data_IF_024454762776
#
_entry.id   IF_024454762776
#
_cell.length_a   1.000
_cell.length_b   1.000
_cell.length_c   1.000
_cell.angle_alpha   90.00
_cell.angle_beta   90.00
_cell.angle_gamma   90.00
#
_symmetry.space_group_name_H-M   'P 1'
#
loop_
_entity.id
_entity.type
_entity.pdbx_description
1 polymer ?
#
# COMPACT_ATOMS: atom_id res chain seq x y z
N UNK A 1 -31.81 -44.11 -32.82
CA UNK A 1 -31.49 -42.80 -32.64
C UNK A 1 -30.00 -42.38 -32.27
N UNK A 2 -28.61 -42.20 -32.79
CA UNK A 2 -27.68 -42.22 -32.72
C UNK A 2 -27.22 -40.57 -32.90
N UNK A 3 -27.32 -39.84 -31.69
CA UNK A 3 -26.91 -38.32 -32.00
C UNK A 3 -24.93 -38.03 -32.00
N UNK A 4 -25.45 -37.49 -33.22
CA UNK A 4 -23.92 -37.07 -33.78
C UNK A 4 -23.90 -36.29 -33.09
N UNK A 5 -22.56 -36.15 -32.08
CA UNK A 5 -22.25 -34.75 -31.64
C UNK A 5 -21.30 -33.85 -32.16
N UNK A 6 -21.48 -32.48 -32.30
CA UNK A 6 -20.35 -31.70 -33.63
C UNK A 6 -18.63 -31.87 -33.14
N UNK A 7 -17.98 -32.34 -34.08
CA UNK A 7 -16.53 -32.52 -33.83
C UNK A 7 -15.49 -31.42 -33.48
N UNK A 8 -15.86 -30.20 -32.94
CA UNK A 8 -15.29 -28.55 -32.11
C UNK A 8 -15.50 -28.89 -30.92
N UNK A 9 -16.45 -30.11 -30.09
CA UNK A 9 -17.11 -30.11 -28.49
C UNK A 9 -15.57 -31.32 -28.05
N UNK A 10 -15.30 -32.31 -29.67
CA UNK A 10 -14.46 -33.32 -29.05
C UNK A 10 -12.96 -32.39 -28.57
N UNK A 11 -12.52 -31.53 -29.89
CA UNK A 11 -11.38 -30.73 -29.52
C UNK A 11 -10.94 -30.00 -28.28
N UNK A 12 -12.60 -29.41 -28.25
CA UNK A 12 -12.26 -28.76 -26.72
C UNK A 12 -11.83 -29.76 -25.42
N UNK A 13 -12.94 -30.59 -25.08
CA UNK A 13 -12.15 -31.04 -24.19
C UNK A 13 -10.94 -32.45 -24.16
N UNK A 14 -10.72 -32.39 -25.45
CA UNK A 14 -9.13 -33.12 -25.58
C UNK A 14 -7.81 -32.12 -24.78
N UNK A 15 -8.48 -30.90 -25.23
CA UNK A 15 -7.30 -29.80 -24.79
C UNK A 15 -7.22 -29.18 -23.67
N UNK A 16 -8.07 -29.72 -22.46
CA UNK A 16 -8.66 -29.30 -21.23
C UNK A 16 -8.11 -30.33 -20.52
N UNK A 17 -8.43 -31.30 -20.95
CA UNK A 17 -8.13 -32.71 -20.05
C UNK A 17 -5.89 -33.02 -20.14
N UNK A 18 -5.62 -32.79 -21.04
CA UNK A 18 -4.49 -32.47 -21.29
C UNK A 18 -3.33 -31.28 -20.53
N UNK A 19 -4.43 -30.17 -20.39
CA UNK A 19 -3.50 -28.67 -19.61
C UNK A 19 -4.09 -29.28 -18.16
N UNK A 20 -4.81 -29.76 -17.89
CA UNK A 20 -5.11 -30.56 -16.12
C UNK A 20 -4.17 -31.51 -15.89
N UNK A 21 -4.24 -32.67 -16.77
CA UNK A 21 -3.16 -33.63 -16.53
C UNK A 21 -1.68 -32.82 -16.39
N UNK A 22 -1.21 -31.97 -17.02
CA UNK A 22 0.26 -31.44 -17.17
C UNK A 22 0.36 -30.58 -16.09
N UNK A 23 -0.87 -30.12 -15.55
CA UNK A 23 -0.98 -29.08 -13.93
C UNK A 23 -0.91 -30.31 -12.74
N UNK A 24 -1.16 -31.44 -13.14
CA UNK A 24 -1.57 -32.24 -11.89
C UNK A 24 -0.27 -33.13 -11.83
N UNK A 25 0.40 -33.34 -13.23
CA UNK A 25 1.86 -34.03 -12.73
C UNK A 25 3.25 -33.03 -12.21
N UNK A 26 2.58 -31.42 -12.79
CA UNK A 26 4.00 -30.13 -12.29
C UNK A 26 3.50 -30.69 -10.30
N UNK A 27 2.08 -30.89 -10.03
CA UNK A 27 1.96 -30.65 -8.58
C UNK A 27 2.33 -32.32 -8.28
N UNK A 28 2.90 -33.34 -8.69
CA UNK A 28 3.64 -34.19 -7.99
C UNK A 28 4.83 -34.34 -7.76
N UNK A 29 5.68 -33.28 -8.16
CA UNK A 29 7.05 -33.40 -8.16
C UNK A 29 7.95 -32.17 -6.87
N UNK A 30 6.82 -32.41 -5.87
CA UNK A 30 7.27 -31.54 -4.85
C UNK A 30 7.35 -32.53 -3.57
N UNK A 31 7.91 -33.67 -4.48
CA UNK A 31 9.64 -34.42 -2.90
C UNK A 31 9.82 -33.60 -2.34
N UNK A 32 10.42 -33.08 -1.23
CA UNK A 32 10.78 -31.99 -0.51
C UNK A 32 12.04 -33.58 -0.56
N UNK A 33 12.73 -33.43 -1.65
CA UNK A 33 14.49 -33.68 -1.36
C UNK A 33 15.07 -32.73 -0.22
N UNK A 34 15.16 -33.73 0.64
CA UNK A 34 15.88 -33.18 1.76
C UNK A 34 17.36 -32.48 1.00
N UNK A 35 17.62 -31.58 1.44
CA UNK A 35 18.74 -30.94 0.58
C UNK A 35 20.14 -31.51 0.95
N UNK A 36 20.40 -32.75 0.34
CA UNK A 36 21.72 -33.03 1.19
C UNK A 36 22.98 -31.81 1.16
N UNK A 37 23.54 -31.84 2.09
CA UNK A 37 24.63 -30.63 2.87
C UNK A 37 25.57 -30.70 1.31
N UNK A 38 25.36 -29.31 0.35
CA UNK A 38 26.49 -29.38 -0.97
C UNK A 38 27.37 -28.51 -0.63
N UNK A 39 28.22 -28.94 0.39
CA UNK A 39 29.57 -27.68 1.19
C UNK A 39 29.16 -26.83 2.22
N UNK A 40 30.14 -26.94 3.08
CA UNK A 40 30.44 -25.87 3.97
C UNK A 40 30.76 -26.34 5.24
N UNK A 41 30.41 -25.64 6.14
CA UNK A 41 31.21 -26.58 8.03
C UNK A 41 29.73 -27.18 8.28
N UNK A 42 28.74 -27.50 7.92
CA UNK A 42 27.57 -27.90 8.35
C UNK A 42 28.00 -29.51 7.87
N UNK A 43 28.72 -29.59 6.82
CA UNK A 43 28.98 -31.00 5.98
C UNK A 43 29.33 -32.41 6.75
N UNK A 44 30.46 -31.97 7.37
CA UNK A 44 30.93 -32.87 8.50
C UNK A 44 29.95 -33.17 9.56
N UNK A 45 29.57 -34.38 10.15
CA UNK A 45 29.12 -34.77 10.70
C UNK A 45 27.26 -34.44 10.97
N UNK A 46 27.03 -34.28 9.97
CA UNK A 46 25.47 -33.83 9.89
C UNK A 46 24.51 -34.80 9.41
N UNK A 47 23.79 -35.60 10.01
CA UNK A 47 22.74 -36.71 9.59
C UNK A 47 22.32 -36.11 8.00
N UNK A 48 22.53 -36.88 7.25
CA UNK A 48 21.88 -37.06 6.30
C UNK A 48 20.30 -36.53 5.84
N UNK A 49 19.81 -35.30 5.13
CA UNK A 49 18.90 -35.00 4.53
C UNK A 49 18.35 -33.97 6.08
N UNK A 50 19.41 -33.61 7.36
CA UNK A 50 19.09 -32.48 8.12
C UNK A 50 19.53 -31.46 7.84
N UNK A 51 20.21 -31.00 6.47
CA UNK A 51 20.58 -29.55 6.19
C UNK A 51 19.61 -28.72 5.51
N UNK A 52 19.33 -27.11 6.12
CA UNK A 52 18.61 -26.62 5.87
C UNK A 52 19.57 -24.54 5.30
N UNK A 53 18.64 -24.35 4.19
CA UNK A 53 19.15 -23.11 4.54
C UNK A 53 18.60 -21.36 5.32
N UNK A 54 19.62 -20.66 5.30
CA UNK A 54 19.27 -19.70 6.10
C UNK A 54 19.90 -18.57 5.35
N UNK A 55 19.33 -17.71 4.57
CA UNK A 55 20.16 -16.99 3.56
C UNK A 55 21.23 -17.69 3.09
N UNK A 56 22.35 -17.32 3.15
CA UNK A 56 23.07 -18.05 1.66
C UNK A 56 24.24 -18.76 2.19
N UNK A 57 23.70 -19.31 3.77
CA UNK A 57 24.69 -20.09 4.55
C UNK A 57 23.46 -21.52 4.76
N UNK A 58 24.10 -22.87 4.81
CA UNK A 58 23.78 -23.86 4.92
C UNK A 58 23.89 -24.23 6.67
N UNK A 59 22.80 -24.62 7.13
CA UNK A 59 22.89 -25.09 8.62
C UNK A 59 22.35 -26.59 8.55
N UNK A 60 22.81 -27.43 9.67
CA UNK A 60 22.81 -28.96 10.03
C UNK A 60 21.44 -28.23 11.43
N UNK A 61 20.32 -28.99 11.14
CA UNK A 61 19.41 -29.24 11.85
C UNK A 61 19.52 -30.23 13.24
N UNK A 62 20.63 -31.24 12.96
CA UNK A 62 20.89 -32.56 13.67
C UNK A 62 22.13 -33.20 13.32
N UNK A 63 22.72 -33.42 13.80
CA UNK A 63 24.21 -33.99 13.52
C UNK A 63 23.87 -35.71 13.86
N UNK A 64 24.90 -36.01 13.95
CA UNK A 64 25.50 -37.80 14.17
C UNK A 64 25.41 -37.65 15.51
N UNK A 65 26.00 -38.96 16.34
CA UNK A 65 25.81 -38.79 17.78
C UNK A 65 27.02 -38.55 18.06
N UNK A 66 26.90 -37.83 19.37
CA UNK A 66 28.36 -37.39 19.73
C UNK A 66 28.44 -36.19 19.59
N UNK A 67 27.54 -35.43 18.77
CA UNK A 67 27.79 -34.22 18.16
C UNK A 67 26.69 -33.43 18.39
N UNK A 68 26.46 -31.95 17.96
CA UNK A 68 25.77 -30.91 18.01
C UNK A 68 25.81 -29.68 17.44
N UNK A 69 24.56 -29.06 16.71
CA UNK A 69 24.62 -28.06 16.21
C UNK A 69 25.17 -26.86 16.94
N UNK A 70 26.10 -25.98 16.76
CA UNK A 70 26.55 -24.95 17.14
C UNK A 70 26.85 -23.90 15.73
N UNK A 71 25.94 -22.85 15.31
CA UNK A 71 26.40 -22.11 14.45
C UNK A 71 26.01 -22.78 13.58
N UNK A 72 25.37 -23.82 13.04
CA UNK A 72 24.56 -24.36 11.81
C UNK A 72 26.16 -25.26 12.25
N UNK A 73 26.81 -26.06 12.91
CA UNK A 73 28.28 -26.88 12.32
C UNK A 73 27.75 -27.62 13.58
N UNK A 74 27.76 -28.99 13.24
CA UNK A 74 28.28 -29.91 14.03
C UNK A 74 29.58 -30.04 14.83
N UNK A 75 29.33 -29.79 16.26
CA UNK A 75 30.17 -29.63 16.93
C UNK A 75 30.73 -30.91 18.13
N UNK A 76 31.91 -31.54 18.70
CA UNK A 76 31.91 -32.54 19.82
C UNK A 76 30.75 -32.00 21.17
N UNK A 77 29.77 -32.61 21.11
CA UNK A 77 29.08 -32.32 22.63
C UNK A 77 29.47 -31.58 23.64
N UNK A 78 30.87 -32.61 23.94
CA UNK A 78 31.38 -32.19 25.58
C UNK A 78 32.10 -30.85 25.96
N UNK A 79 32.54 -30.64 24.31
CA UNK A 79 33.12 -29.62 24.42
C UNK A 79 32.68 -28.42 24.60
N UNK A 80 31.19 -28.29 24.18
CA UNK A 80 30.40 -26.86 24.36
C UNK A 80 29.16 -27.05 24.92
N UNK A 81 29.32 -27.76 25.99
CA UNK A 81 28.32 -28.05 27.50
C UNK A 81 27.81 -26.55 27.63
N UNK A 82 28.95 -25.53 27.58
CA UNK A 82 28.47 -24.29 28.17
C UNK A 82 27.61 -23.33 27.43
N UNK A 83 27.41 -23.51 26.45
CA UNK A 83 26.63 -23.07 24.98
C UNK A 83 25.26 -23.87 25.22
N UNK A 84 24.77 -25.50 24.64
CA UNK A 84 24.41 -26.15 24.66
C UNK A 84 24.15 -27.34 25.29
N UNK A 85 23.16 -27.44 26.60
CA UNK A 85 22.61 -28.34 27.24
C UNK A 85 21.57 -29.61 27.22
N UNK A 86 21.33 -30.14 28.11
CA UNK A 86 19.60 -30.78 27.85
C UNK A 86 18.68 -30.04 28.49
N UNK A 87 17.70 -29.70 28.09
CA UNK A 87 16.41 -29.14 28.94
C UNK A 87 16.42 -28.98 30.42
N UNK A 88 16.76 -30.15 30.73
CA UNK A 88 16.83 -30.58 32.63
C UNK A 88 18.00 -29.80 32.84
N UNK A 89 18.93 -29.35 32.19
CA UNK A 89 20.89 -29.39 32.72
C UNK A 89 21.00 -27.75 32.77
N UNK A 90 22.02 -27.53 33.73
CA UNK A 90 22.24 -25.87 34.27
C UNK A 90 23.82 -25.77 33.89
N UNK A 91 24.27 -26.52 32.78
CA UNK A 91 25.71 -26.70 32.39
C UNK A 91 26.49 -27.74 32.01
N UNK A 92 25.72 -29.24 32.81
CA UNK A 92 26.05 -30.19 33.52
C UNK A 92 26.27 -31.20 32.71
N UNK A 93 25.25 -31.51 31.70
CA UNK A 93 24.90 -32.16 30.45
C UNK A 93 25.03 -31.95 29.00
N UNK A 94 25.26 -32.36 27.86
CA UNK A 94 25.58 -32.02 27.13
C UNK A 94 24.46 -32.80 26.62
N UNK A 95 23.55 -32.04 25.27
CA UNK A 95 22.75 -32.14 24.45
C UNK A 95 23.36 -33.14 23.58
N UNK A 96 22.44 -33.80 22.60
CA UNK A 96 23.63 -34.76 21.44
C UNK A 96 22.13 -34.81 20.71
N UNK A 97 22.88 -34.67 18.92
CA UNK A 97 22.56 -34.53 17.97
C UNK A 97 21.74 -33.45 17.75
N UNK A 98 21.16 -32.56 18.70
CA UNK A 98 20.06 -31.42 18.61
C UNK A 98 20.69 -31.22 19.95
N UNK A 99 20.69 -29.77 20.02
CA UNK A 99 20.39 -28.58 21.35
C UNK A 99 19.44 -28.69 21.79
N UNK A 100 19.00 -29.30 23.04
CA UNK A 100 17.37 -28.87 23.89
C UNK A 100 17.80 -27.75 25.02
N UNK A 101 18.67 -27.19 24.90
CA UNK A 101 18.78 -25.62 25.71
C UNK A 101 19.86 -24.86 25.66
N UNK A 102 19.92 -23.38 25.10
CA UNK A 102 20.65 -22.95 24.54
C UNK A 102 21.35 -21.85 25.84
N UNK A 103 22.18 -21.52 26.15
CA UNK A 103 22.79 -20.60 27.03
C UNK A 103 23.30 -19.82 27.00
N UNK A 104 24.11 -18.73 27.53
CA UNK A 104 25.19 -17.64 27.57
C UNK A 104 24.49 -16.92 26.59
N UNK A 105 25.32 -15.51 25.72
CA UNK A 105 24.78 -15.50 24.55
C UNK A 105 24.77 -15.66 23.17
N UNK A 106 23.81 -16.80 23.43
CA UNK A 106 23.41 -17.68 22.19
C UNK A 106 21.71 -17.53 21.94
N UNK A 107 21.60 -17.95 21.37
CA UNK A 107 20.41 -18.52 20.83
C UNK A 107 19.47 -19.87 20.19
N UNK A 108 18.24 -20.06 20.48
CA UNK A 108 18.14 -21.33 19.54
C UNK A 108 17.55 -20.95 18.56
N UNK A 109 17.82 -21.60 17.62
CA UNK A 109 16.97 -21.89 16.39
C UNK A 109 17.24 -23.12 15.60
N UNK A 110 16.14 -24.03 15.29
CA UNK A 110 15.98 -24.84 14.34
C UNK A 110 16.96 -26.17 15.32
N UNK A 111 17.29 -26.05 16.59
CA UNK A 111 17.71 -27.81 17.21
C UNK A 111 18.86 -27.11 17.08
N UNK A 112 19.48 -26.33 17.04
CA UNK A 112 20.80 -25.52 17.25
C UNK A 112 21.28 -23.92 18.44
N UNK A 113 22.40 -24.15 18.81
CA UNK A 113 22.78 -22.85 19.36
C UNK A 113 23.43 -22.12 18.60
N UNK A 114 22.99 -20.63 18.53
CA UNK A 114 23.46 -19.50 17.84
C UNK A 114 24.07 -18.27 18.07
N UNK A 115 25.40 -17.68 17.78
CA UNK A 115 26.15 -16.41 18.55
C UNK A 115 26.00 -15.44 17.29
N UNK A 116 25.30 -14.05 17.73
CA UNK A 116 25.03 -13.06 17.11
C UNK A 116 26.26 -12.37 16.34
N UNK A 117 27.59 -12.76 16.75
CA UNK A 117 28.82 -12.35 16.27
C UNK A 117 29.14 -12.95 14.96
N UNK A 118 28.58 -14.51 14.99
CA UNK A 118 28.65 -15.46 13.81
C UNK A 118 28.01 -15.51 12.74
N UNK A 119 28.04 -15.90 11.49
CA UNK A 119 27.29 -16.40 10.72
C UNK A 119 27.03 -18.07 11.07
N UNK A 120 25.53 -18.61 10.92
CA UNK A 120 24.55 -17.61 10.59
C UNK A 120 23.81 -16.63 11.48
N UNK A 121 24.16 -17.15 12.52
CA UNK A 121 23.48 -16.45 14.13
C UNK A 121 23.32 -15.15 14.13
N UNK A 122 24.26 -14.08 13.46
CA UNK A 122 24.37 -12.59 13.33
C UNK A 122 23.15 -12.46 12.11
N UNK A 123 22.83 -13.20 11.08
CA UNK A 123 22.13 -12.59 10.01
C UNK A 123 20.47 -12.96 10.64
N UNK A 124 20.26 -13.62 12.13
CA UNK A 124 18.47 -13.80 12.28
C UNK A 124 18.66 -13.07 13.39
N UNK A 125 19.65 -12.84 14.61
CA UNK A 125 19.76 -11.94 16.12
C UNK A 125 20.93 -11.56 15.88
N UNK A 126 20.25 -9.81 16.07
CA UNK A 126 21.22 -8.83 16.80
C UNK A 126 21.77 -8.64 18.00
N UNK A 127 20.94 -9.19 18.81
CA UNK A 127 21.13 -9.29 20.87
C UNK A 127 20.88 -10.39 20.83
N UNK A 128 21.15 -11.38 21.55
CA UNK A 128 21.23 -12.69 22.37
C UNK A 128 21.40 -12.80 23.76
N UNK A 129 20.80 -12.99 24.69
CA UNK A 129 21.19 -13.33 26.33
C UNK A 129 20.08 -14.39 26.40
N UNK A 130 21.19 -15.17 27.73
CA UNK A 130 20.71 -16.31 28.45
C UNK A 130 20.21 -17.35 27.26
N UNK A 131 20.32 -17.44 26.49
CA UNK A 131 20.00 -18.69 25.16
C UNK A 131 18.57 -18.19 24.52
N UNK A 132 18.75 -16.64 24.43
CA UNK A 132 17.48 -15.87 24.24
C UNK A 132 18.06 -14.92 22.74
N UNK A 133 17.36 -15.39 21.84
CA UNK A 133 17.25 -14.00 20.99
C UNK A 133 15.95 -13.02 21.82
N UNK A 134 16.89 -11.47 22.05
CA UNK A 134 16.00 -10.96 22.18
C UNK A 134 15.85 -9.95 21.78
N UNK A 135 16.62 -9.41 20.56
CA UNK A 135 16.49 -8.84 19.00
C UNK A 135 16.73 -9.41 17.99
N UNK A 136 15.70 -9.24 17.24
CA UNK A 136 16.05 -9.51 15.89
C UNK A 136 16.74 -9.63 14.76
N UNK A 137 17.59 -9.73 13.81
CA UNK A 137 17.68 -9.20 12.69
C UNK A 137 16.73 -8.63 11.44
N UNK A 138 16.61 -8.02 10.61
CA UNK A 138 15.98 -8.03 9.43
C UNK A 138 15.81 -8.85 8.57
N UNK A 139 14.14 -9.60 8.44
CA UNK A 139 13.62 -10.58 8.36
C UNK A 139 13.69 -11.55 9.14
N UNK A 140 13.54 -11.41 10.36
CA UNK A 140 13.22 -12.15 11.39
C UNK A 140 12.33 -11.43 12.66
N UNK A 141 11.57 -12.23 13.51
CA UNK A 141 11.08 -11.89 14.80
C UNK A 141 11.40 -12.50 15.89
N UNK A 142 11.18 -12.17 16.83
CA UNK A 142 11.51 -12.79 18.17
C UNK A 142 9.76 -13.28 18.63
N UNK A 143 9.30 -14.34 18.56
CA UNK A 143 8.20 -15.06 19.47
C UNK A 143 7.89 -14.19 21.29
N UNK A 144 7.16 -14.07 21.33
CA UNK A 144 6.51 -13.65 22.46
C UNK A 144 6.64 -15.20 23.49
N UNK A 145 6.93 -15.16 24.57
CA UNK A 145 7.17 -15.75 25.75
C UNK A 145 8.22 -16.99 25.44
N UNK A 146 8.70 -17.11 24.39
CA UNK A 146 9.86 -18.17 23.93
C UNK A 146 10.71 -18.15 25.40
N UNK A 147 10.88 -19.57 25.70
CA UNK A 147 11.97 -19.93 26.72
C UNK A 147 13.89 -20.26 26.42
N UNK A 148 14.18 -20.36 26.78
CA UNK A 148 15.95 -21.41 26.08
C UNK A 148 15.97 -22.45 25.62
N UNK A 149 14.78 -23.18 25.51
CA UNK A 149 14.62 -24.93 25.26
C UNK A 149 13.29 -24.40 23.59
N UNK A 150 13.07 -23.21 23.56
CA UNK A 150 11.99 -23.63 22.48
C UNK A 150 13.03 -22.05 21.32
N UNK A 151 12.72 -22.59 19.63
CA UNK A 151 12.97 -21.60 18.97
C UNK A 151 13.06 -20.04 19.13
N UNK A 152 13.82 -19.06 19.25
CA UNK A 152 14.27 -17.85 19.63
C UNK A 152 13.57 -16.57 18.75
N UNK A 153 13.70 -17.36 17.83
CA UNK A 153 13.68 -16.66 16.24
C UNK A 153 13.13 -17.16 15.28
N UNK A 154 11.97 -16.38 14.40
CA UNK A 154 10.90 -16.93 13.27
C UNK A 154 11.62 -16.29 11.66
N UNK A 155 12.07 -16.79 10.97
CA UNK A 155 11.88 -15.76 10.18
C UNK A 155 10.84 -14.90 9.57
N UNK A 156 10.37 -13.77 8.43
CA UNK A 156 9.01 -13.13 8.69
C UNK A 156 8.29 -14.21 7.46
N UNK A 157 8.70 -15.29 6.52
CA UNK A 157 8.23 -16.15 5.46
C UNK A 157 8.17 -17.13 6.10
N UNK A 158 8.40 -17.90 7.11
CA UNK A 158 8.00 -18.85 7.93
C UNK A 158 6.57 -19.43 8.02
N UNK A 159 5.73 -19.52 6.81
CA UNK A 159 4.55 -20.19 7.25
C UNK A 159 4.05 -21.70 7.89
N UNK A 160 5.39 -22.46 8.04
CA UNK A 160 5.12 -23.42 8.89
C UNK A 160 4.96 -23.20 10.31
N UNK A 161 5.68 -22.40 10.74
CA UNK A 161 6.07 -21.35 12.16
C UNK A 161 6.30 -22.49 13.39
N UNK A 162 6.83 -21.70 14.32
CA UNK A 162 7.15 -22.26 15.51
C UNK A 162 6.07 -22.13 16.78
N UNK A 163 6.58 -23.58 17.45
CA UNK A 163 5.04 -23.85 18.25
C UNK A 163 6.16 -22.99 19.74
N UNK A 164 5.00 -22.08 20.52
CA UNK A 164 5.35 -21.29 21.39
C UNK A 164 4.55 -21.88 22.94
N UNK A 165 5.47 -22.32 23.76
CA UNK A 165 4.44 -23.09 25.22
C UNK A 165 3.51 -22.21 25.71
N UNK A 166 3.87 -20.97 25.94
CA UNK A 166 3.12 -19.73 27.01
C UNK A 166 2.64 -19.45 26.34
N UNK A 167 2.08 -19.82 24.85
CA UNK A 167 0.70 -19.06 24.51
C UNK A 167 -0.18 -20.52 24.00
N UNK A 168 0.11 -22.01 24.19
CA UNK A 168 -0.49 -22.95 23.73
C UNK A 168 -0.73 -22.88 21.96
N UNK A 169 0.50 -22.05 21.57
CA UNK A 169 0.02 -22.09 19.42
C UNK A 169 1.29 -21.67 18.98
N UNK A 170 0.95 -21.16 17.54
CA UNK A 170 2.16 -21.45 16.89
C UNK A 170 1.89 -19.86 16.57
N UNK A 171 3.72 -19.33 16.39
CA UNK A 171 4.17 -18.46 15.67
C UNK A 171 4.60 -18.66 14.22
N UNK A 172 3.91 -17.80 13.47
CA UNK A 172 4.20 -17.93 11.60
C UNK A 172 4.48 -16.90 11.22
N UNK A 173 5.06 -16.81 10.10
CA UNK A 173 5.71 -15.88 8.84
C UNK A 173 4.26 -15.67 8.12
N UNK A 174 4.29 -14.51 7.39
CA UNK A 174 3.82 -14.35 6.22
C UNK A 174 4.21 -14.52 4.68
N UNK A 175 4.00 -15.24 4.06
CA UNK A 175 4.42 -15.85 2.40
C UNK A 175 4.79 -14.75 1.69
N UNK A 176 6.16 -14.69 1.29
CA UNK A 176 6.68 -13.85 0.66
C UNK A 176 7.24 -12.43 1.57
N UNK A 177 6.72 -12.38 2.75
CA UNK A 177 7.45 -10.85 3.32
C UNK A 177 8.87 -11.24 4.03
N UNK A 178 9.40 -9.90 3.32
CA UNK A 178 10.66 -9.75 3.73
C UNK A 178 11.00 -9.26 4.82
N UNK A 179 10.18 -8.06 5.83
CA UNK A 179 10.41 -7.77 6.85
C UNK A 179 9.25 -7.40 7.55
N UNK A 180 9.25 -7.91 8.75
CA UNK A 180 8.03 -7.88 9.78
C UNK A 180 8.05 -7.55 11.30
N UNK A 181 7.11 -7.84 11.87
CA UNK A 181 7.13 -7.51 13.40
C UNK A 181 6.48 -8.68 14.25
N UNK A 182 7.04 -8.44 14.97
CA UNK A 182 5.99 -9.70 16.14
C UNK A 182 4.24 -8.99 16.13
N UNK A 183 3.40 -9.87 15.84
CA UNK A 183 2.28 -9.41 16.29
C UNK A 183 2.11 -8.97 17.69
N UNK A 184 1.63 -7.94 17.76
CA UNK A 184 0.56 -7.39 18.91
C UNK A 184 -0.61 -7.72 19.67
N UNK A 185 -1.03 -8.91 18.74
CA UNK A 185 -1.96 -9.74 19.03
C UNK A 185 -1.81 -10.45 20.70
N UNK A 186 -2.75 -10.05 21.35
CA UNK A 186 -2.72 -10.46 23.27
C UNK A 186 -2.81 -12.02 22.77
N UNK A 187 -1.99 -12.71 23.67
CA UNK A 187 -1.51 -13.98 24.47
C UNK A 187 -3.38 -14.90 24.63
N UNK A 188 -3.38 -15.57 23.27
CA UNK A 188 -4.73 -16.13 23.23
C UNK A 188 -5.88 -15.83 22.30
N UNK A 189 -6.12 -14.82 21.63
CA UNK A 189 -7.18 -14.59 20.68
C UNK A 189 -7.15 -15.41 19.83
N UNK A 190 -5.72 -16.94 19.01
CA UNK A 190 -6.17 -17.04 18.27
C UNK A 190 -4.79 -18.70 18.13
N UNK A 191 -5.86 -20.05 18.40
CA UNK A 191 -4.77 -20.58 17.96
C UNK A 191 -3.07 -20.55 17.44
N UNK A 192 -3.18 -19.88 16.27
CA UNK A 192 -1.77 -19.33 15.68
C UNK A 192 -1.74 -17.76 15.48
N UNK A 193 -0.57 -17.37 16.14
CA UNK A 193 -0.49 -16.06 15.75
C UNK A 193 0.28 -15.96 14.77
N UNK A 194 0.03 -14.90 13.50
CA UNK A 194 1.18 -14.51 12.46
C UNK A 194 1.81 -13.07 12.91
N UNK A 195 2.71 -13.45 12.17
CA UNK A 195 3.51 -11.77 12.43
C UNK A 195 3.02 -11.08 11.50
N UNK A 196 3.11 -9.63 11.88
CA UNK A 196 2.46 -8.15 11.15
C UNK A 196 3.38 -8.53 10.06
N UNK A 197 3.64 -8.41 8.50
CA UNK A 197 4.38 -7.98 7.29
C UNK A 197 4.12 -6.53 6.94
N UNK A 198 5.70 -6.32 6.78
CA UNK A 198 5.91 -4.45 6.66
C UNK A 198 6.51 -4.35 5.68
N UNK A 199 7.35 -5.15 4.67
CA UNK A 199 8.12 -4.98 3.22
C UNK A 199 7.72 -6.62 2.59
N UNK A 200 7.20 -6.45 1.46
CA UNK A 200 7.33 -7.70 1.12
C UNK A 200 8.46 -8.14 -0.10
N UNK A 201 8.74 -9.06 -0.49
CA UNK A 201 10.02 -9.85 -1.33
C UNK A 201 9.45 -9.18 -3.00
N UNK A 202 10.74 -8.98 -3.37
CA UNK A 202 10.53 -8.87 -5.21
C UNK A 202 9.69 -8.04 -5.68
N UNK A 203 9.68 -6.71 -4.85
CA UNK A 203 9.05 -5.45 -5.09
C UNK A 203 7.59 -5.88 -5.34
N UNK A 204 6.62 -7.02 -4.77
CA UNK A 204 5.60 -7.47 -4.24
C UNK A 204 4.70 -6.27 -3.70
N UNK A 205 3.48 -6.36 -3.53
CA UNK A 205 2.63 -5.02 -3.20
C UNK A 205 2.18 -5.81 -1.60
N UNK A 206 2.51 -5.21 -0.64
CA UNK A 206 1.66 -5.29 0.80
C UNK A 206 0.24 -5.19 0.43
N UNK A 207 -0.50 -5.80 1.05
CA UNK A 207 -2.40 -5.48 1.03
C UNK A 207 -2.65 -6.33 2.26
N UNK A 208 -2.77 -5.27 3.26
CA UNK A 208 -2.95 -5.58 4.64
C UNK A 208 -1.90 -6.47 5.34
N UNK A 209 -2.30 -7.47 5.22
CA UNK A 209 -1.04 -8.40 6.05
C UNK A 209 -0.80 -9.44 4.97
N UNK A 210 -0.74 -9.20 3.86
CA UNK A 210 -0.38 -10.19 2.76
C UNK A 210 0.29 -9.72 1.87
N UNK A 211 1.17 -10.34 1.10
CA UNK A 211 2.19 -9.95 0.05
C UNK A 211 0.92 -10.69 -1.76
N UNK A 212 1.12 -9.68 -2.45
CA UNK A 212 0.62 -9.59 -3.70
C UNK A 212 1.43 -9.11 -4.62
N UNK A 213 1.13 -10.08 -5.57
CA UNK A 213 2.24 -10.37 -6.88
C UNK A 213 2.93 -8.89 -7.52
N UNK A 214 1.54 -8.16 -7.96
CA UNK A 214 1.80 -6.66 -8.51
C UNK A 214 0.35 -5.87 -8.29
N UNK A 215 0.61 -4.67 -8.83
CA UNK A 215 -0.18 -3.69 -8.72
C UNK A 215 -1.67 -3.98 -9.03
N UNK A 216 -2.08 -4.68 -10.30
CA UNK A 216 -3.38 -4.98 -11.01
C UNK A 216 -3.73 -5.19 -9.55
N UNK A 217 -3.33 -6.72 -8.48
CA UNK A 217 -3.84 -7.33 -7.48
C UNK A 217 -4.90 -6.10 -5.60
N UNK A 218 -4.17 -4.98 -5.97
CA UNK A 218 -4.68 -3.62 -5.46
C UNK A 218 -6.06 -3.65 -5.82
N UNK A 219 -6.84 -4.16 -6.11
CA UNK A 219 -8.30 -4.06 -6.16
C UNK A 219 -9.12 -4.01 -5.59
N UNK A 220 -10.54 -3.43 -5.79
CA UNK A 220 -11.67 -2.77 -5.16
C UNK A 220 -10.86 -2.36 -3.67
N UNK A 221 -11.55 -1.13 -3.56
CA UNK A 221 -11.02 -0.77 -2.13
C UNK A 221 -9.84 -0.08 -1.76
N UNK A 222 -8.94 -0.25 -3.10
CA UNK A 222 -7.50 -0.17 -2.83
C UNK A 222 -6.87 0.69 -4.08
N UNK A 223 -5.39 0.96 -3.41
CA UNK A 223 -4.41 2.11 -4.76
C UNK A 223 -3.56 0.96 -4.58
N UNK A 224 -2.66 0.93 -5.50
CA UNK A 224 -1.08 0.69 -5.65
C UNK A 224 -0.52 1.65 -5.58
N UNK A 225 0.36 1.66 -4.24
CA UNK A 225 1.96 2.69 -4.31
C UNK A 225 2.76 2.22 -4.64
N UNK A 226 3.52 2.36 -5.23
CA UNK A 226 4.96 2.08 -5.92
C UNK A 226 5.66 3.06 -4.70
N UNK A 227 6.95 2.34 -4.15
CA UNK A 227 7.99 2.54 -3.29
C UNK A 227 9.02 1.77 -3.43
N UNK A 228 10.26 1.98 -3.69
CA UNK A 228 11.27 1.04 -4.04
C UNK A 228 12.11 1.28 -2.71
N UNK A 229 12.38 1.85 -1.67
CA UNK A 229 12.91 2.21 -0.69
C UNK A 229 12.33 1.26 0.52
N UNK A 230 11.15 1.65 0.97
CA UNK A 230 10.28 1.11 1.85
C UNK A 230 9.57 0.11 1.38
N UNK A 231 9.02 -0.04 0.29
CA UNK A 231 8.15 -1.34 -0.17
C UNK A 231 6.82 -0.82 -0.72
N UNK A 232 6.47 -1.45 -1.86
CA UNK A 232 5.29 -1.14 -2.18
C UNK A 232 4.01 -1.30 -1.40
N UNK A 233 2.60 -0.95 -1.49
CA UNK A 233 1.70 -1.18 -1.19
C UNK A 233 0.28 -0.82 -1.78
N UNK A 234 -0.52 -1.55 -1.11
CA UNK A 234 -1.88 -1.58 -2.00
C UNK A 234 -2.41 -0.75 -0.27
N UNK A 235 -2.81 0.65 -0.31
CA UNK A 235 -3.34 1.57 0.19
C UNK A 235 -4.80 1.35 0.13
N UNK A 236 -5.65 1.31 1.10
CA UNK A 236 -7.25 1.35 1.51
C UNK A 236 -7.71 2.50 0.80
N UNK A 237 -7.99 3.05 -0.07
CA UNK A 237 -8.72 3.87 -0.19
C UNK A 237 -10.03 5.07 0.89
N UNK A 238 -10.17 4.15 1.92
CA UNK A 238 -10.75 4.91 3.23
C UNK A 238 -9.49 5.67 4.05
N UNK A 239 -7.84 5.24 4.10
CA UNK A 239 -6.80 5.71 4.81
C UNK A 239 -6.95 7.22 4.16
N UNK A 240 -7.76 7.83 5.49
CA UNK A 240 -7.60 9.21 5.77
C UNK A 240 -5.76 9.55 6.05
N UNK A 241 -4.89 8.99 6.16
CA UNK A 241 -3.67 9.28 6.65
C UNK A 241 -2.69 9.03 5.87
N UNK A 242 -3.57 8.42 4.57
CA UNK A 242 -2.43 8.35 2.98
C UNK A 242 -3.59 9.60 2.39
N UNK A 243 -4.21 10.47 2.95
CA UNK A 243 -5.14 11.06 1.72
C UNK A 243 -6.60 10.59 1.68
N UNK A 244 -7.10 9.15 1.75
CA UNK A 244 -7.80 8.76 1.34
C UNK A 244 -9.07 9.45 2.02
N UNK A 245 -10.23 8.90 1.37
CA UNK A 245 -11.47 9.45 1.76
C UNK A 245 -12.88 8.54 2.42
N UNK A 246 -13.54 8.96 3.38
CA UNK A 246 -13.93 8.02 4.29
C UNK A 246 -15.12 7.82 3.22
N UNK A 247 -15.37 6.37 3.23
CA UNK A 247 -16.89 5.94 1.76
C UNK A 247 -16.32 6.48 0.41
N UNK A 248 -15.10 6.07 0.10
CA UNK A 248 -14.66 5.92 -0.98
C UNK A 248 -14.55 4.51 -1.42
N UNK A 249 -15.11 4.01 -2.60
CA UNK A 249 -14.90 2.73 -3.39
C UNK A 249 -14.08 2.33 -3.74
N UNK A 250 -13.36 3.54 -5.08
CA UNK A 250 -12.52 3.23 -6.05
C UNK A 250 -11.58 4.27 -5.75
N UNK A 251 -10.50 4.06 -5.89
CA UNK A 251 -9.50 5.11 -6.20
C UNK A 251 -7.75 5.17 -6.77
N UNK A 252 -7.51 6.14 -6.78
CA UNK A 252 -6.08 6.38 -7.38
C UNK A 252 -4.82 6.64 -6.52
N UNK A 253 -3.61 6.13 -6.83
CA UNK A 253 -2.32 6.98 -5.62
C UNK A 253 -2.19 7.91 -6.65
N UNK A 254 -1.78 9.63 -6.15
CA UNK A 254 -1.42 10.94 -7.05
C UNK A 254 0.20 10.73 -6.38
N UNK A 255 0.97 10.53 -7.06
CA UNK A 255 2.33 10.44 -6.91
C UNK A 255 3.06 11.74 -7.32
N UNK A 256 1.96 12.90 -7.61
CA UNK A 256 2.91 14.22 -7.65
C UNK A 256 2.44 14.91 -5.95
N UNK A 257 1.43 14.31 -5.59
CA UNK A 257 1.05 15.26 -4.41
C UNK A 257 1.21 14.10 -3.15
N UNK A 258 1.46 13.05 -3.29
CA UNK A 258 1.55 12.25 -2.75
C UNK A 258 0.96 11.38 -1.71
N UNK A 259 -0.41 11.15 -2.12
CA UNK A 259 -2.03 11.38 -1.48
C UNK A 259 -2.22 10.35 -2.77
N UNK A 260 -3.47 9.35 -1.58
CA UNK A 260 -4.75 8.92 -2.15
C UNK A 260 -5.63 9.81 -3.03
N UNK A 261 -6.31 9.76 -4.22
CA UNK A 261 -7.15 10.13 -5.18
C UNK A 261 -8.59 9.59 -5.26
N UNK A 262 -9.46 9.82 -4.42
CA UNK A 262 -11.26 8.98 -4.80
C UNK A 262 -11.46 9.49 -6.17
N UNK A 263 -11.92 8.05 -6.71
CA UNK A 263 -12.26 8.55 -7.80
C UNK A 263 -13.75 7.99 -8.08
N UNK A 264 -14.36 7.00 -7.55
CA UNK A 264 -15.59 7.14 -6.72
C UNK A 264 -15.78 6.48 -5.87
N UNK A 265 -17.13 6.98 -4.98
CA UNK A 265 -17.63 6.79 -3.45
C UNK A 265 -18.21 5.52 -3.60
N UNK A 266 -19.00 5.22 -2.60
CA UNK A 266 -19.96 4.25 -2.32
C UNK A 266 -21.67 4.55 -3.05
N UNK A 267 -22.36 3.90 -3.29
CA UNK A 267 -23.18 3.77 -4.21
C UNK A 267 -24.33 5.29 -3.78
N UNK A 268 -24.24 5.61 -2.71
CA UNK A 268 -25.35 6.68 -2.34
C UNK A 268 -24.41 8.44 -1.87
N UNK A 269 -23.40 7.89 -2.80
CA UNK A 269 -22.81 9.36 -2.05
C UNK A 269 -21.81 10.04 -3.34
N UNK A 270 -21.40 11.99 -3.53
CA UNK A 270 -21.84 12.66 -4.51
C UNK A 270 -19.74 12.25 -4.15
N UNK A 271 -18.95 12.10 -5.43
CA UNK A 271 -18.04 12.99 -5.39
C UNK A 271 -17.50 14.10 -5.35
N UNK A 272 -16.88 14.53 -4.95
CA UNK A 272 -16.17 16.30 -4.45
C UNK A 272 -14.55 16.44 -4.86
N UNK A 273 -14.96 16.70 -5.92
CA UNK A 273 -13.13 17.54 -6.06
C UNK A 273 -12.63 18.89 -5.78
N UNK A 274 -11.78 19.05 -4.80
CA UNK A 274 -11.76 20.03 -4.41
C UNK A 274 -10.64 20.85 -5.24
N UNK A 275 -10.38 22.17 -5.34
CA UNK A 275 -9.49 23.18 -6.40
C UNK A 275 -8.34 22.55 -6.41
N UNK A 276 -7.54 22.38 -4.96
CA UNK A 276 -6.10 21.53 -4.39
C UNK A 276 -6.28 20.31 -5.28
N UNK A 277 -7.61 19.53 -5.49
CA UNK A 277 -7.36 18.17 -5.85
C UNK A 277 -7.62 17.10 -5.21
N UNK A 278 -7.86 17.20 -3.39
CA UNK A 278 -8.27 16.53 -2.61
C UNK A 278 -10.00 16.01 -2.76
N UNK A 279 -10.19 15.10 -2.69
CA UNK A 279 -11.48 14.70 -3.43
C UNK A 279 -12.09 13.94 -1.42
N UNK A 280 -13.33 14.14 -1.40
CA UNK A 280 -14.26 13.57 -0.40
C UNK A 280 -15.80 12.88 -1.15
N UNK A 281 -16.42 12.21 -0.43
CA UNK A 281 -17.37 11.82 -0.35
C UNK A 281 -18.34 12.48 0.61
N UNK A 282 -19.38 12.82 -0.35
CA UNK A 282 -20.30 13.64 0.39
C UNK A 282 -21.63 12.83 0.11
N UNK A 283 -22.94 13.09 1.19
CA UNK A 283 -23.89 13.06 0.88
C UNK A 283 -24.72 13.59 0.32
N UNK A 284 -24.66 15.11 0.86
CA UNK A 284 -25.30 15.96 -0.58
C UNK A 284 -24.22 17.08 -0.98
N UNK A 285 -24.41 17.17 -1.74
CA UNK A 285 -23.18 18.28 -2.21
C UNK A 285 -23.19 19.60 -1.69
N UNK A 286 -22.12 20.35 -1.39
CA UNK A 286 -22.41 21.41 -0.36
C UNK A 286 -22.79 22.75 -1.38
N UNK A 287 -22.78 23.92 -0.80
CA UNK A 287 -23.30 25.36 -1.44
C UNK A 287 -22.37 25.35 -2.33
N UNK A 288 -23.14 25.75 -3.40
CA UNK A 288 -22.23 26.33 -5.14
C UNK A 288 -22.21 25.35 -5.71
N UNK A 289 -22.46 23.73 -4.96
CA UNK A 289 -22.03 22.48 -6.03
C UNK A 289 -23.67 22.16 -6.56
N UNK A 290 -24.01 21.37 -7.23
CA UNK A 290 -25.04 20.11 -7.76
C UNK A 290 -24.30 19.30 -7.71
N UNK A 291 -25.39 18.05 -7.16
CA UNK A 291 -25.38 16.49 -7.68
C UNK A 291 -25.62 16.30 -9.14
N UNK A 292 -24.62 15.74 -9.51
CA UNK A 292 -24.48 15.20 -10.87
C UNK A 292 -24.71 13.71 -11.02
N UNK A 293 -24.89 12.67 -12.05
CA UNK A 293 -24.82 10.93 -11.80
C UNK A 293 -24.96 11.51 -13.68
N UNK A 294 -23.49 10.77 -14.04
CA UNK A 294 -23.10 10.61 -15.13
C UNK A 294 -23.90 9.13 -15.61
N UNK A 295 -24.17 9.26 -16.94
CA UNK A 295 -24.55 8.34 -18.10
C UNK A 295 -24.39 6.75 -17.60
N UNK A 296 -22.95 6.52 -16.77
CA UNK A 296 -22.00 5.83 -16.30
C UNK A 296 -22.45 5.27 -14.88
N UNK A 297 -23.16 6.42 -14.29
CA UNK A 297 -23.81 5.96 -12.81
C UNK A 297 -22.39 6.87 -11.95
N UNK A 298 -21.73 7.56 -12.22
CA UNK A 298 -20.81 7.84 -11.41
C UNK A 298 -21.33 9.18 -10.45
N UNK A 299 -22.18 9.39 -9.40
CA UNK A 299 -22.05 10.61 -8.60
C UNK A 299 -21.26 11.38 -8.33
N UNK A 300 -21.40 12.48 -8.49
CA UNK A 300 -20.31 13.99 -8.49
C UNK A 300 -20.68 15.06 -8.00
N UNK A 301 -19.86 15.96 -7.52
CA UNK A 301 -20.55 17.11 -7.12
C UNK A 301 -19.82 18.03 -7.95
N UNK A 302 -21.09 19.23 -8.79
CA UNK A 302 -20.50 19.74 -9.78
C UNK A 302 -20.77 21.53 -9.29
N UNK A 303 -19.51 22.15 -9.64
CA UNK A 303 -20.15 23.91 -9.12
C UNK A 303 -21.02 24.23 -10.40
N UNK A 304 -21.76 25.18 -9.52
CA UNK A 304 -22.84 26.05 -10.13
C UNK A 304 -22.48 26.87 -11.20
N UNK A 305 -21.28 26.97 -10.64
CA UNK A 305 -20.75 28.19 -12.03
C UNK A 305 -19.64 27.66 -13.35
N UNK A 306 -19.74 26.61 -12.66
CA UNK A 306 -18.06 26.06 -14.01
C UNK A 306 -18.79 25.63 -15.36
N UNK A 307 -18.48 26.00 -16.04
CA UNK A 307 -18.74 25.52 -17.51
C UNK A 307 -17.94 23.97 -17.28
N UNK A 308 -18.82 23.43 -17.42
CA UNK A 308 -18.08 21.68 -17.69
C UNK A 308 -18.99 21.18 -18.73
N UNK A 309 -18.29 19.75 -19.36
CA UNK A 309 -19.22 19.42 -20.66
C UNK A 309 -19.48 17.84 -20.07
N UNK A 310 -20.70 17.97 -19.36
CA UNK A 310 -20.95 17.30 -18.64
C UNK A 310 -21.48 15.90 -19.48
N UNK A 311 -22.21 14.46 -19.03
CA UNK A 311 -22.78 13.79 -19.69
C UNK A 311 -23.68 12.92 -17.96
N UNK A 312 -25.18 13.16 -18.57
CA UNK A 312 -25.97 13.70 -19.33
C UNK A 312 -25.70 15.57 -18.98
N UNK A 313 -25.77 16.11 -20.58
CA UNK A 313 -25.47 17.50 -20.78
C UNK A 313 -25.71 18.66 -19.47
N UNK A 314 -24.88 19.05 -18.69
CA UNK A 314 -25.35 20.60 -17.93
C UNK A 314 -24.16 21.14 -18.18
N UNK A 315 -24.04 22.12 -18.60
CA UNK A 315 -23.30 23.68 -18.19
C UNK A 315 -23.90 24.07 -16.85
N UNK A 316 -22.46 24.66 -16.24
CA UNK A 316 -22.96 25.74 -15.03
C UNK A 316 -23.10 27.19 -15.50
N UNK A 317 -23.77 27.66 -14.41
CA UNK A 317 -24.11 28.82 -14.91
C UNK A 317 -22.81 30.07 -14.64
N UNK A 318 -22.22 30.99 -15.14
CA UNK A 318 -21.46 31.54 -14.94
C UNK A 318 -21.66 32.53 -13.71
N UNK A 319 -21.04 33.07 -12.51
CA UNK A 319 -21.26 33.95 -11.43
C UNK A 319 -22.49 33.35 -10.55
N UNK A 320 -22.68 32.47 -10.91
CA UNK A 320 -23.64 30.99 -9.92
C UNK A 320 -23.60 31.02 -9.00
N UNK A 321 -23.88 31.13 -7.83
CA UNK A 321 -23.64 31.06 -5.91
C UNK A 321 -24.05 30.18 -5.38
N UNK A 322 -25.55 29.40 -5.84
CA UNK A 322 -26.27 28.39 -5.45
C UNK A 322 -27.18 28.38 -6.81
N UNK A 323 -27.65 26.96 -6.71
CA UNK A 323 -28.04 26.26 -7.79
C UNK A 323 -28.81 25.30 -7.49
N UNK A 324 -30.02 24.82 -7.98
CA UNK A 324 -30.90 23.93 -8.03
C UNK A 324 -30.59 23.01 -9.59
N UNK A 325 -31.08 21.95 -9.15
CA UNK A 325 -30.45 20.87 -10.67
C UNK A 325 -31.47 19.94 -10.57
N UNK A 326 -32.67 19.94 -11.37
CA UNK A 326 -33.80 19.19 -11.36
C UNK A 326 -34.50 18.84 -13.29
N UNK A 327 -34.56 17.69 -13.25
CA UNK A 327 -35.16 17.34 -14.80
C UNK A 327 -34.09 17.49 -15.89
N UNK A 328 -32.52 17.43 -15.44
CA UNK A 328 -31.31 17.63 -16.58
C UNK A 328 -31.33 19.07 -16.49
N UNK A 329 -31.99 20.25 -15.79
CA UNK A 329 -32.04 21.24 -15.96
C UNK A 329 -31.60 22.14 -14.72
N UNK A 330 -30.30 23.02 -14.96
CA UNK A 330 -29.61 24.37 -13.82
C UNK A 330 -30.39 25.28 -13.78
N UNK A 331 -30.64 25.18 -12.67
CA UNK A 331 -31.50 26.75 -12.39
C UNK A 331 -30.55 27.62 -11.22
N UNK A 332 -30.17 28.78 -11.96
CA UNK A 332 -29.43 29.58 -10.38
C UNK A 332 -30.67 30.25 -9.77
N UNK A 333 -29.87 30.02 -8.20
CA UNK A 333 -30.69 30.99 -7.00
C UNK A 333 -30.83 32.24 -6.82
N UNK A 334 -28.86 32.12 -6.61
CA UNK A 334 -28.27 33.34 -5.84
C UNK A 334 -26.96 32.91 -7.17
N UNK A 335 -26.42 34.57 -7.32
CA UNK A 335 -25.44 34.97 -8.03
C UNK A 335 -24.27 35.52 -6.92
N UNK A 336 -23.20 35.27 -7.79
CA UNK A 336 -21.60 35.85 -6.51
C UNK A 336 -21.77 37.64 -6.88
N UNK A 337 -20.57 37.86 -5.86
CA UNK A 337 -20.41 39.53 -6.10
C UNK A 337 -20.35 40.03 -7.83
N UNK A 338 -20.58 41.07 -7.98
CA UNK A 338 -20.82 41.63 -9.33
C UNK A 338 -21.76 41.04 -10.19
N UNK A 339 -22.77 39.97 -10.05
CA UNK A 339 -23.53 39.51 -10.97
C UNK A 339 -25.07 39.77 -10.25
N UNK A 340 -26.31 39.82 -11.29
CA UNK A 340 -27.29 40.05 -10.78
C UNK A 340 -28.17 38.85 -11.09
N UNK A 341 -29.04 38.29 -10.56
CA UNK A 341 -29.85 37.28 -10.53
C UNK A 341 -31.02 37.85 -11.89
N UNK A 342 -31.23 37.40 -13.34
CA UNK A 342 -32.10 37.45 -14.40
C UNK A 342 -32.92 35.97 -14.44
N UNK A 343 -33.76 35.95 -14.17
CA UNK A 343 -34.66 34.97 -14.44
C UNK A 343 -34.05 33.58 -13.81
N UNK A 344 -34.01 32.91 -14.27
CA UNK A 344 -32.73 31.29 -14.00
C UNK A 344 -30.97 31.97 -14.41
N UNK A 345 -30.48 32.83 -14.63
CA UNK A 345 -29.43 33.07 -15.30
C UNK A 345 -28.85 34.39 -14.31
N UNK A 346 -27.21 34.24 -14.44
CA UNK A 346 -26.60 35.17 -12.93
C UNK A 346 -26.14 36.47 -14.59
N UNK A 347 -26.49 37.36 -14.65
CA UNK A 347 -25.91 38.68 -15.70
C UNK A 347 -24.82 39.22 -14.71
N UNK A 348 -24.28 40.18 -15.55
CA UNK A 348 -22.64 40.93 -14.86
C UNK A 348 -23.69 42.05 -14.39
N UNK A 349 -23.70 42.62 -13.10
CA UNK A 349 -24.50 43.97 -12.85
C UNK A 349 -23.35 44.63 -13.10
N UNK A 350 -23.56 45.35 -14.00
CA UNK A 350 -23.11 46.29 -14.95
C UNK A 350 -22.41 47.54 -14.11
N UNK A 351 -21.29 48.09 -13.43
CA UNK A 351 -21.58 49.07 -13.29
C UNK A 351 -22.01 50.44 -14.03
N UNK A 352 -23.41 50.49 -13.63
CA UNK A 352 -23.99 51.87 -14.37
C UNK A 352 -23.28 52.93 -14.34
N UNK A 353 -22.23 53.13 -15.14
CA UNK A 353 -21.87 54.57 -15.37
C UNK A 353 -23.21 54.91 -16.49
N UNK A 354 -23.82 55.81 -15.26
CA UNK A 354 -25.58 56.26 -16.01
C UNK A 354 -25.23 56.83 -16.90
N UNK A 355 -25.92 56.34 -17.77
CA UNK A 355 -26.10 57.02 -19.35
C UNK A 355 -26.23 58.42 -19.36
N UNK A 356 -25.67 59.65 -17.83
CA UNK A 356 -26.04 60.77 -18.30
C UNK A 356 -24.81 61.54 -17.86
N UNK A 357 -23.50 60.37 -17.65
CA UNK A 357 -21.80 60.84 -17.85
C UNK A 357 -21.11 60.74 -18.80
N UNK A 358 -22.21 59.79 -20.42
CA UNK A 358 -21.02 59.78 -21.60
C UNK A 358 -21.67 61.08 -22.20
N UNK A 359 -22.93 62.27 -22.16
CA UNK A 359 -23.18 63.58 -22.74
C UNK A 359 -22.03 64.90 -22.05
N UNK A 360 -21.43 64.81 -21.51
CA UNK A 360 -20.36 65.54 -20.44
C UNK A 360 -19.02 65.80 -21.39
N UNK A 361 -18.50 64.60 -21.89
CA UNK A 361 -16.93 64.68 -22.42
C UNK A 361 -16.68 64.89 -24.09
N UNK A 362 -17.72 65.15 -24.60
CA UNK A 362 -18.05 65.25 -25.80
C UNK A 362 -17.56 67.00 -26.18
N UNK A 363 -18.16 67.73 -25.34
CA UNK A 363 -17.95 69.37 -25.54
C UNK A 363 -16.84 69.95 -25.02
N UNK A 364 -16.29 69.09 -23.88
CA UNK A 364 -14.97 69.89 -23.19
C UNK A 364 -13.94 68.79 -24.43
N UNK A 365 -13.33 68.19 -24.89
CA UNK A 365 -12.50 67.70 -26.34
C UNK A 365 -13.13 68.34 -27.42
N UNK A 366 -14.27 68.60 -28.10
CA UNK A 366 -14.32 69.92 -29.31
C UNK A 366 -13.79 71.06 -28.70
N UNK A 367 -14.37 71.65 -27.74
CA UNK A 367 -13.70 73.03 -26.96
C UNK A 367 -12.08 73.24 -27.15
N UNK A 368 -11.87 71.71 -26.35
CA UNK A 368 -10.14 71.76 -26.09
C UNK A 368 -9.42 72.02 -27.60
N UNK A 369 -9.72 71.11 -28.40
CA UNK A 369 -9.65 70.46 -29.94
C UNK A 369 -9.59 72.02 -30.87
N UNK A 370 -10.82 72.77 -30.57
CA UNK A 370 -11.18 73.91 -31.85
C UNK A 370 -10.52 75.13 -30.88
N UNK A 371 -9.96 75.61 -29.56
CA UNK A 371 -9.39 76.45 -29.23
C UNK A 371 -7.70 75.95 -29.27
N UNK A 372 -7.15 74.67 -29.73
CA UNK A 372 -6.40 74.66 -29.97
C UNK A 372 -5.43 74.95 -31.30
N UNK A 373 -6.54 74.79 -32.16
CA UNK A 373 -6.70 74.77 -34.28
C UNK A 373 -6.53 76.00 -34.32
N UNK A 374 -7.63 76.94 -33.20
CA UNK A 374 -8.02 78.32 -33.50
C UNK A 374 -6.81 79.01 -33.32
N UNK A 375 -5.79 78.67 -31.50
CA UNK A 375 -4.43 79.15 -31.58
C UNK A 375 -3.30 79.04 -32.51
N UNK A 376 -3.30 78.03 -32.94
CA UNK A 376 -2.18 77.53 -33.94
C UNK A 376 -2.61 78.55 -35.12
N UNK A 377 -3.75 78.43 -35.60
CA UNK A 377 -4.35 79.63 -37.13
C UNK A 377 -3.58 80.57 -36.98
N UNK A 378 -4.47 81.75 -35.35
CA UNK A 378 -3.99 83.13 -35.32
C UNK A 378 -2.49 83.01 -34.89
N UNK A 379 -1.43 82.13 -34.15
CA UNK A 379 -0.20 82.26 -33.93
C UNK A 379 1.01 81.73 -35.56
N UNK A 380 0.46 81.27 -36.44
CA UNK A 380 1.07 81.03 -37.55
C UNK A 380 0.45 82.52 -38.59
N UNK A 381 -0.37 82.77 -38.34
CA UNK A 381 -0.67 83.91 -39.54
C UNK A 381 -0.06 85.09 -38.54
N UNK A 382 -0.50 85.83 -37.00
CA UNK A 382 0.10 86.70 -36.92
C UNK A 382 1.56 86.74 -36.68
N UNK A 383 2.44 85.80 -36.24
CA UNK A 383 3.93 85.63 -36.14
C UNK A 383 4.66 86.16 -37.72
N UNK A 384 3.72 85.92 -38.73
CA UNK A 384 4.40 86.28 -40.14
C UNK A 384 4.72 87.68 -40.60
N UNK A 385 4.28 88.59 -39.43
CA UNK A 385 4.29 90.15 -39.30
C UNK A 385 4.54 90.87 -38.11
N UNK A 386 5.51 90.33 -37.84
CA UNK A 386 6.17 91.54 -36.45
C UNK A 386 7.51 91.31 -36.11
#
# INVERSE_FOLDING_TARGET
MLVRLPRKVYFYITSNLNRILMLLAIYFAIGVLAADCTGGAAENQCTSGKCESVGDAQICTSCVAGNVPINGKCVAKDGVKTKCTTAASDGTEASDQTCKKCLLETFMYQGGCYETTAAPGKAMCTKAAAGLCTAAAVGYFVPTGAVNTEQSVVACDDTTGVTIAAISGKYKGVQNCMTCVTSDAAPGARADTVATCTRCKDQQYLKENACVADASQCTTGYAAKKDDTNGNKCLACTDQSNGGAANCAECSYDSANTRLKCTKCDADKYLKTAADGTTTCETTCPEGYFGHTATGGLKTCQSCATEATLDPAVTGIPGCTQCTYADSTLKCTACGSGYKLEGEACVPAGTNLSTGAIAGISVAAVVVVGGLVGFLCWWFICRGKA
#
